data_IF_405066125552
#
_entry.id   IF_405066125552
#
_cell.length_a   1.000
_cell.length_b   1.000
_cell.length_c   1.000
_cell.angle_alpha   90.00
_cell.angle_beta   90.00
_cell.angle_gamma   90.00
#
_symmetry.space_group_name_H-M   'P 1'
#
loop_
_entity.id
_entity.type
_entity.pdbx_description
1 polymer ?
#
# COMPACT_ATOMS: atom_id res chain seq x y z
N UNK A 1 -18.43 -4.94 8.48
CA UNK A 1 -18.18 -3.63 7.47
C UNK A 1 -16.98 -4.33 7.14
N UNK A 2 -17.16 -5.13 5.44
CA UNK A 2 -15.65 -5.24 5.33
C UNK A 2 -14.26 -4.30 5.30
N UNK A 3 -13.41 -4.85 5.37
CA UNK A 3 -11.98 -4.10 4.97
C UNK A 3 -11.79 -3.95 3.52
N UNK A 4 -12.08 -2.60 2.91
CA UNK A 4 -11.69 -2.45 1.74
C UNK A 4 -10.07 -2.41 1.30
N UNK A 5 -9.63 -3.07 0.39
CA UNK A 5 -8.33 -3.02 0.12
C UNK A 5 -7.61 -3.01 -1.18
N UNK A 6 -7.27 -2.65 -2.07
CA UNK A 6 -6.53 -1.95 -3.64
C UNK A 6 -5.20 -2.59 -3.11
N UNK A 7 -4.78 -3.61 -3.76
CA UNK A 7 -3.37 -3.65 -4.43
C UNK A 7 -2.90 -2.62 -4.97
N UNK A 8 -1.55 -2.53 -4.55
CA UNK A 8 -1.05 -0.85 -5.00
C UNK A 8 0.55 -1.68 -5.97
N UNK A 9 1.29 -2.66 -5.31
CA UNK A 9 2.67 -3.40 -6.43
C UNK A 9 2.90 -4.52 -5.71
N UNK A 10 3.47 -5.31 -6.64
CA UNK A 10 3.67 -6.41 -6.59
C UNK A 10 5.38 -6.29 -7.01
N UNK A 11 6.12 -6.80 -5.95
CA UNK A 11 7.48 -6.71 -6.45
C UNK A 11 8.06 -8.48 -7.32
N UNK A 12 8.63 -8.09 -8.04
CA UNK A 12 9.47 -9.43 -8.46
C UNK A 12 9.88 -10.73 -7.85
N UNK A 13 10.37 -10.12 -6.23
CA UNK A 13 10.70 -11.09 -5.47
C UNK A 13 9.50 -11.67 -4.36
N UNK A 14 8.36 -11.46 -4.84
CA UNK A 14 6.84 -11.76 -4.27
C UNK A 14 6.50 -10.87 -3.28
N UNK A 15 6.78 -10.44 -2.96
CA UNK A 15 6.90 -9.15 -1.80
C UNK A 15 5.20 -8.41 -2.56
N UNK A 16 4.62 -7.46 -1.72
CA UNK A 16 2.85 -7.24 -2.17
C UNK A 16 2.81 -6.11 -1.20
N UNK A 17 2.40 -5.33 -1.93
CA UNK A 17 1.74 -4.02 -0.66
C UNK A 17 0.28 -3.29 -1.35
N UNK A 18 -0.74 -3.68 -0.57
CA UNK A 18 -2.07 -3.10 -0.48
C UNK A 18 -2.24 -1.44 0.18
N UNK A 19 -3.50 -1.00 -0.52
CA UNK A 19 -3.87 0.28 0.14
C UNK A 19 -5.31 -0.12 0.66
N UNK A 20 -4.82 0.01 2.28
CA UNK A 20 -6.31 -0.34 2.93
C UNK A 20 -6.83 0.82 3.21
N UNK A 21 -8.22 0.57 3.17
CA UNK A 21 -9.46 1.69 4.12
C UNK A 21 -10.12 0.94 4.76
N UNK A 22 -10.00 1.40 6.38
CA UNK A 22 -10.53 0.83 7.36
C UNK A 22 -11.89 1.53 7.55
N UNK A 23 -12.99 1.12 7.47
CA UNK A 23 -14.67 1.05 7.32
C UNK A 23 -15.25 2.01 8.35
N UNK A 24 -14.51 1.85 9.58
CA UNK A 24 -14.68 2.48 11.00
C UNK A 24 -14.40 3.42 11.07
N UNK A 25 -12.90 4.01 11.19
CA UNK A 25 -12.42 5.25 11.08
C UNK A 25 -11.85 6.24 9.78
N UNK A 26 -12.10 5.35 8.66
CA UNK A 26 -12.12 6.13 7.48
C UNK A 26 -10.66 5.83 6.89
N UNK A 27 -9.73 5.50 8.07
CA UNK A 27 -8.32 5.72 8.10
C UNK A 27 -7.77 4.60 7.07
N UNK A 28 -6.41 5.29 6.23
CA UNK A 28 -5.83 4.75 5.71
C UNK A 28 -4.79 4.15 5.88
N UNK A 29 -3.98 2.46 5.21
CA UNK A 29 -3.02 2.18 5.88
C UNK A 29 -2.67 1.65 4.88
N UNK A 30 -1.16 1.27 4.61
CA UNK A 30 -0.32 0.25 3.96
C UNK A 30 -0.11 -1.04 4.30
N UNK A 31 -0.71 -1.68 3.76
CA UNK A 31 -0.02 -3.42 4.23
C UNK A 31 0.64 -3.92 3.60
N UNK A 32 1.99 -4.23 3.97
CA UNK A 32 2.79 -4.54 3.13
C UNK A 32 3.21 -6.25 3.80
N UNK A 33 2.83 -7.19 2.63
CA UNK A 33 2.97 -8.69 2.54
C UNK A 33 4.20 -9.23 2.27
N UNK A 34 4.85 -9.59 3.03
CA UNK A 34 6.30 -10.31 2.76
C UNK A 34 6.09 -11.47 1.82
N UNK A 35 7.24 -12.17 1.08
CA UNK A 35 7.03 -13.42 0.22
C UNK A 35 6.93 -14.37 1.30
N UNK A 36 6.82 -15.82 0.99
CA UNK A 36 6.69 -16.76 1.63
C UNK A 36 8.08 -17.11 2.59
N UNK A 37 8.89 -16.71 1.50
CA UNK A 37 10.65 -17.47 1.69
C UNK A 37 11.19 -16.73 2.58
N UNK A 38 10.30 -15.44 3.03
CA UNK A 38 10.63 -14.46 3.85
C UNK A 38 9.85 -13.80 4.81
N UNK A 39 9.28 -15.19 5.49
CA UNK A 39 8.73 -15.43 6.66
C UNK A 39 6.94 -15.24 6.24
N UNK A 40 6.63 -14.45 4.96
CA UNK A 40 4.78 -14.48 4.68
C UNK A 40 4.64 -12.80 5.91
N UNK A 41 5.58 -12.31 6.80
CA UNK A 41 4.77 -11.55 7.27
C UNK A 41 3.82 -10.39 7.22
N UNK A 42 3.38 -10.06 7.30
CA UNK A 42 2.12 -8.80 7.66
C UNK A 42 2.16 -7.93 8.46
N UNK A 43 2.54 -6.77 7.53
CA UNK A 43 2.60 -5.60 8.35
C UNK A 43 2.15 -4.26 8.18
N UNK A 44 1.21 -3.49 8.49
CA UNK A 44 0.30 -2.42 8.61
C UNK A 44 1.37 -1.26 8.89
N UNK A 45 1.13 0.25 7.66
CA UNK A 45 1.92 0.74 8.24
C UNK A 45 1.29 2.02 8.03
N UNK A 46 1.09 3.18 8.82
CA UNK A 46 0.75 4.34 8.39
C UNK A 46 1.26 5.46 7.40
N UNK A 47 -0.10 6.02 6.36
CA UNK A 47 0.30 6.03 4.97
C UNK A 47 1.30 7.37 4.88
N UNK A 48 1.05 7.94 6.10
CA UNK A 48 2.22 9.35 6.42
C UNK A 48 4.05 8.93 6.66
N UNK A 49 3.68 7.27 7.35
CA UNK A 49 5.20 6.83 7.93
C UNK A 49 6.11 6.40 6.39
N UNK A 50 4.55 5.42 5.94
CA UNK A 50 5.34 5.47 4.18
C UNK A 50 5.85 6.34 3.00
N UNK A 51 5.20 6.95 3.77
CA UNK A 51 5.33 8.41 2.03
C UNK A 51 6.47 9.33 3.05
N UNK A 52 6.93 8.98 4.01
CA UNK A 52 8.39 10.22 4.69
C UNK A 52 9.69 8.75 4.70
N UNK A 53 9.38 7.35 4.19
CA UNK A 53 9.99 6.66 4.37
C UNK A 53 11.21 6.33 3.09
N UNK A 54 10.65 6.64 1.99
CA UNK A 54 11.32 6.18 0.41
C UNK A 54 10.70 6.57 -0.65
N UNK A 55 11.65 6.25 -1.40
CA UNK A 55 11.45 6.75 -3.35
C UNK A 55 11.34 5.50 -3.77
N UNK A 56 11.60 4.10 -3.19
CA UNK A 56 10.80 2.82 -3.71
C UNK A 56 9.62 2.56 -5.00
N UNK A 57 9.61 1.67 -5.89
CA UNK A 57 8.93 1.44 -6.45
C UNK A 57 7.13 1.32 -6.15
N UNK A 58 6.99 0.63 -5.00
CA UNK A 58 6.11 0.95 -3.98
C UNK A 58 5.52 2.66 -3.90
N UNK A 59 6.81 3.08 -3.62
CA UNK A 59 6.19 4.59 -3.42
C UNK A 59 5.97 5.41 -4.26
N UNK A 60 6.56 5.25 -5.61
CA UNK A 60 6.18 5.49 -6.73
C UNK A 60 4.68 5.43 -7.42
N UNK A 61 4.43 4.08 -7.11
CA UNK A 61 3.38 4.01 -7.54
C UNK A 61 1.96 4.19 -6.63
N UNK A 62 2.32 4.45 -5.31
CA UNK A 62 1.37 4.83 -4.43
C UNK A 62 1.55 6.72 -5.21
N UNK A 63 2.22 7.39 -5.41
CA UNK A 63 2.06 8.00 -5.89
C UNK A 63 1.21 8.43 -7.63
N UNK A 64 1.25 7.63 -8.14
CA UNK A 64 0.85 7.74 -9.63
C UNK A 64 -0.57 7.13 -9.16
N UNK A 65 -0.96 6.64 -8.39
CA UNK A 65 -2.28 6.47 -8.01
C UNK A 65 -2.89 7.80 -7.55
N UNK A 66 -2.44 7.97 -6.62
CA UNK A 66 -2.62 9.88 -6.67
C UNK A 66 -2.73 10.47 -7.35
N UNK A 67 -1.53 10.93 -8.28
CA UNK A 67 -1.58 11.28 -9.67
C UNK A 67 -3.71 10.84 -10.28
N UNK A 68 -3.77 10.08 -10.37
CA UNK A 68 -4.88 9.75 -11.00
C UNK A 68 -6.09 10.46 -10.06
N UNK A 69 -6.05 10.88 -8.99
CA UNK A 69 -7.21 11.99 -8.50
C UNK A 69 -7.26 12.88 -9.21
N UNK A 70 -6.53 13.70 -9.69
CA UNK A 70 -5.59 15.17 -10.01
C UNK A 70 -5.92 15.05 -11.42
N UNK A 71 -5.78 14.37 -12.23
CA UNK A 71 -6.13 13.88 -13.54
C UNK A 71 -7.75 14.12 -13.86
N UNK A 72 -8.25 14.91 -14.02
CA UNK A 72 -9.65 14.49 -15.10
C UNK A 72 -9.88 13.23 -15.90
N UNK A 73 -10.77 12.31 -15.62
CA UNK A 73 -11.09 11.67 -17.09
C UNK A 73 -11.92 12.50 -17.94
#
# INVERSE_FOLDING_TARGET
>A
MAVRERELYVSSNGDAWYLVLEPRSGRVFIRHQRNQASGGDVSLIEIRDFLSQGHGPEHQELLRLLGTLVGEG
#
